data_IF_957805941927
#
_entry.id   IF_957805941927
#
_cell.length_a   1.000
_cell.length_b   1.000
_cell.length_c   1.000
_cell.angle_alpha   90.00
_cell.angle_beta   90.00
_cell.angle_gamma   90.00
#
_symmetry.space_group_name_H-M   'P 1'
#
loop_
_entity.id
_entity.type
_entity.pdbx_description
1 polymer ?
#
# COMPACT_ATOMS: atom_id res chain seq x y z
N UNK A 1 -3.65 -19.35 -4.55
CA UNK A 1 -4.79 -18.94 -5.37
C UNK A 1 -4.21 -17.14 -5.45
N UNK A 2 -4.72 -16.80 -4.33
CA UNK A 2 -4.85 -15.25 -4.11
C UNK A 2 -2.90 -14.80 -4.69
N UNK A 3 -2.03 -15.10 -4.49
CA UNK A 3 -0.57 -14.75 -4.71
C UNK A 3 -1.13 -14.87 -6.28
N UNK A 4 -1.51 -16.10 -7.09
CA UNK A 4 -1.27 -16.51 -8.22
C UNK A 4 -2.01 -15.56 -9.09
N UNK A 5 -3.20 -14.82 -8.45
CA UNK A 5 -4.49 -13.46 -9.12
C UNK A 5 -3.71 -12.90 -9.61
N UNK A 6 -2.96 -12.25 -8.05
CA UNK A 6 -2.24 -10.83 -8.34
C UNK A 6 -1.09 -11.00 -9.47
N UNK A 7 -0.86 -11.66 -9.91
CA UNK A 7 -0.04 -11.78 -11.01
C UNK A 7 -1.11 -11.89 -12.57
N UNK A 8 -2.03 -12.04 -12.41
CA UNK A 8 -2.97 -11.95 -13.70
C UNK A 8 -3.98 -10.61 -13.38
N UNK A 9 -3.73 -9.53 -12.86
CA UNK A 9 -4.24 -8.00 -12.50
C UNK A 9 -4.98 -7.81 -11.54
N UNK A 10 -5.09 -8.33 -10.67
CA UNK A 10 -5.97 -7.92 -9.11
C UNK A 10 -4.74 -6.61 -8.74
N UNK A 11 -5.62 -5.65 -8.36
CA UNK A 11 -4.92 -4.16 -8.22
C UNK A 11 -4.99 -4.03 -6.64
N UNK A 12 -6.16 -4.76 -6.60
CA UNK A 12 -6.35 -4.26 -5.01
C UNK A 12 -6.94 -5.62 -4.25
N UNK A 13 -6.48 -5.94 -3.01
CA UNK A 13 -6.78 -6.65 -2.17
C UNK A 13 -7.19 -6.42 -0.19
N UNK A 14 -7.83 -7.20 0.70
CA UNK A 14 -8.01 -7.19 1.55
C UNK A 14 -6.78 -7.58 2.39
N UNK A 15 -6.99 -7.43 3.75
CA UNK A 15 -5.56 -7.71 4.49
C UNK A 15 -5.88 -7.82 6.10
N UNK A 16 -5.87 -8.64 6.98
CA UNK A 16 -6.39 -9.06 8.32
C UNK A 16 -7.53 -8.60 7.96
N UNK A 17 -8.96 -9.46 7.73
CA UNK A 17 -9.84 -8.87 7.40
C UNK A 17 -11.10 -9.28 8.51
N UNK A 18 -12.05 -8.93 9.05
CA UNK A 18 -13.01 -9.29 9.94
C UNK A 18 -14.64 -9.17 9.43
N UNK A 19 -15.32 -10.26 9.08
CA UNK A 19 -16.55 -10.23 8.40
C UNK A 19 -17.80 -10.48 8.91
N UNK A 20 -17.67 -10.02 10.84
CA UNK A 20 -18.52 -10.35 11.64
C UNK A 20 -18.80 -8.79 12.09
N UNK A 21 -20.02 -8.45 12.74
CA UNK A 21 -20.89 -7.35 12.81
C UNK A 21 -19.57 -7.23 14.36
N UNK A 22 -19.61 -6.08 14.24
CA UNK A 22 -18.53 -5.96 15.82
C UNK A 22 -17.23 -7.24 15.91
N UNK A 23 -16.87 -7.66 14.72
CA UNK A 23 -16.06 -8.38 14.95
C UNK A 23 -14.46 -8.43 14.87
N UNK A 24 -14.02 -7.26 14.63
CA UNK A 24 -12.72 -6.60 15.69
C UNK A 24 -12.50 -6.93 16.63
N UNK A 25 -13.59 -6.35 17.57
CA UNK A 25 -13.67 -6.34 19.04
C UNK A 25 -14.34 -7.48 19.41
N UNK A 26 -15.82 -8.00 18.85
CA UNK A 26 -16.50 -9.09 19.48
C UNK A 26 -15.48 -10.97 19.12
N UNK A 27 -14.54 -10.88 17.96
CA UNK A 27 -13.95 -12.08 17.77
C UNK A 27 -13.21 -12.45 19.12
N UNK A 28 -12.73 -11.51 19.56
CA UNK A 28 -11.49 -11.93 21.18
C UNK A 28 -13.12 -12.49 22.28
N UNK A 29 -14.41 -12.76 22.18
CA UNK A 29 -15.27 -12.97 22.66
C UNK A 29 -15.70 -14.15 22.68
N UNK A 30 -15.18 -14.34 21.32
CA UNK A 30 -16.11 -15.87 20.65
C UNK A 30 -17.61 -15.96 19.99
N UNK A 31 -17.71 -14.41 19.78
CA UNK A 31 -18.89 -14.40 19.50
C UNK A 31 -19.02 -13.51 18.23
N UNK A 32 -19.50 -14.20 16.97
CA UNK A 32 -19.10 -13.29 15.45
C UNK A 32 -20.38 -14.56 14.51
N UNK A 33 -21.16 -13.65 14.13
CA UNK A 33 -22.22 -14.04 12.94
C UNK A 33 -21.47 -13.19 11.94
N UNK A 34 -20.29 -14.05 11.06
CA UNK A 34 -19.82 -13.63 10.00
C UNK A 34 -20.61 -13.70 8.50
N UNK A 35 -20.64 -12.58 7.77
CA UNK A 35 -21.11 -12.77 6.38
C UNK A 35 -20.92 -13.99 5.46
N UNK A 36 -19.28 -14.42 5.88
CA UNK A 36 -18.59 -14.97 4.86
C UNK A 36 -17.20 -15.66 5.54
N UNK A 37 -17.40 -17.17 5.77
CA UNK A 37 -15.77 -17.62 6.28
C UNK A 37 -15.21 -17.24 5.71
N UNK A 38 -13.77 -16.69 6.14
CA UNK A 38 -12.45 -16.20 5.85
C UNK A 38 -11.43 -17.42 5.31
N UNK A 39 -10.85 -17.61 4.49
CA UNK A 39 -9.91 -18.18 4.12
C UNK A 39 -8.08 -18.27 3.86
N UNK A 40 -7.96 -16.84 4.48
CA UNK A 40 -6.83 -16.24 4.65
C UNK A 40 -6.57 -15.41 6.20
N UNK A 41 -6.59 -16.09 6.44
CA UNK A 41 -6.66 -15.67 7.80
C UNK A 41 -5.37 -15.04 8.50
N UNK A 42 -3.89 -14.63 7.60
CA UNK A 42 -2.68 -13.97 8.06
C UNK A 42 -2.98 -12.34 8.43
N UNK A 43 -2.14 -11.99 9.14
CA UNK A 43 -2.06 -10.77 9.59
C UNK A 43 -1.95 -10.07 8.44
N UNK A 44 -2.04 -8.46 8.88
CA UNK A 44 -1.47 -7.47 7.85
C UNK A 44 -0.20 -7.54 7.49
N UNK A 45 0.78 -7.49 8.56
CA UNK A 45 1.99 -7.87 8.54
C UNK A 45 2.65 -8.59 7.89
N UNK A 46 1.84 -10.16 7.65
CA UNK A 46 2.28 -11.24 7.27
C UNK A 46 1.86 -11.05 5.67
N UNK A 47 0.61 -10.70 5.47
CA UNK A 47 0.65 -10.83 4.22
C UNK A 47 1.85 -9.37 3.18
N UNK A 48 1.84 -8.08 3.58
CA UNK A 48 2.79 -7.10 3.35
C UNK A 48 4.56 -7.45 3.29
N UNK A 49 4.48 -8.07 3.84
CA UNK A 49 6.28 -8.99 3.96
C UNK A 49 6.00 -9.75 2.34
N UNK A 50 4.82 -10.72 2.35
CA UNK A 50 4.82 -11.50 1.57
C UNK A 50 4.81 -10.56 -0.19
N UNK A 51 3.97 -9.89 0.62
CA UNK A 51 3.72 -9.16 -1.10
C UNK A 51 5.08 -8.43 -1.17
N UNK A 52 6.08 -7.79 -0.35
CA UNK A 52 7.55 -7.64 -0.73
C UNK A 52 8.55 -8.25 -1.45
N UNK A 53 8.13 -9.62 -0.93
CA UNK A 53 8.59 -10.82 -1.31
C UNK A 53 8.74 -11.40 -2.54
N UNK A 54 7.59 -11.08 -3.10
CA UNK A 54 6.86 -11.39 -3.81
C UNK A 54 7.65 -10.29 -5.19
N UNK A 55 7.83 -8.92 -4.69
CA UNK A 55 8.42 -7.85 -5.78
C UNK A 55 7.34 -7.26 -6.12
N UNK A 56 6.04 -6.91 -5.04
CA UNK A 56 4.82 -5.97 -5.33
C UNK A 56 5.04 -5.16 -4.24
N UNK A 57 4.68 -3.69 -4.65
CA UNK A 57 4.67 -2.51 -3.93
C UNK A 57 3.18 -2.44 -2.90
N UNK A 58 3.17 -2.87 -1.74
CA UNK A 58 1.78 -2.76 -1.34
C UNK A 58 1.91 -0.97 -0.72
N UNK A 59 0.57 -0.68 -0.76
CA UNK A 59 0.23 0.86 -1.16
C UNK A 59 -1.55 0.95 -0.22
N UNK A 60 -1.03 2.23 0.66
CA UNK A 60 -2.13 3.01 0.95
C UNK A 60 -2.23 3.91 0.54
N UNK A 61 -2.51 4.17 -0.53
CA UNK A 61 -2.91 5.36 -0.97
C UNK A 61 -3.86 6.01 -1.20
N UNK A 62 -4.01 7.29 -1.28
CA UNK A 62 -5.77 7.83 -1.11
C UNK A 62 -5.59 9.05 -1.66
N UNK A 63 -4.37 9.42 -2.78
CA UNK A 63 -4.04 10.83 -3.02
C UNK A 63 -4.92 11.31 -4.17
N UNK A 64 -5.66 10.45 -5.08
CA UNK A 64 -6.66 10.68 -6.02
C UNK A 64 -8.08 11.29 -5.67
N UNK A 65 -8.46 10.69 -4.21
CA UNK A 65 -9.06 10.90 -3.54
C UNK A 65 -9.25 13.01 -3.02
N UNK A 66 -8.11 12.99 -2.64
CA UNK A 66 -7.54 14.28 -2.24
C UNK A 66 -7.21 15.27 -3.18
N UNK A 67 -7.08 14.87 -4.33
CA UNK A 67 -6.71 15.76 -5.87
C UNK A 67 -7.75 15.95 -6.44
N UNK A 68 -8.70 15.48 -5.70
CA UNK A 68 -10.39 15.74 -7.13
C UNK A 68 -10.09 14.73 -8.21
N UNK A 69 -9.16 13.65 -8.60
CA UNK A 69 -8.97 12.73 -9.70
C UNK A 69 -9.95 11.52 -9.24
N UNK A 70 -11.46 12.15 -9.25
CA UNK A 70 -12.20 10.86 -9.73
C UNK A 70 -12.68 10.95 -11.03
N UNK A 71 -13.97 10.01 -11.36
CA UNK A 71 -15.00 9.75 -12.12
C UNK A 71 -13.51 10.28 -13.64
N UNK A 72 -14.12 10.81 -14.70
CA UNK A 72 -13.60 11.36 -16.09
C UNK A 72 -11.92 11.17 -15.77
N UNK A 73 -12.00 12.69 -14.66
CA UNK A 73 -10.53 12.90 -14.50
C UNK A 73 -9.34 11.92 -14.00
N UNK A 74 -9.74 10.76 -13.33
CA UNK A 74 -9.22 10.08 -12.66
C UNK A 74 -8.66 8.73 -14.10
N UNK A 75 -9.82 8.60 -15.08
CA UNK A 75 -9.78 7.94 -16.69
C UNK A 75 -8.72 9.13 -17.05
N UNK A 76 -8.60 10.07 -17.46
CA UNK A 76 -7.73 11.33 -18.38
C UNK A 76 -6.54 10.88 -17.61
N UNK A 77 -5.61 10.63 -16.23
CA UNK A 77 -4.71 10.56 -15.59
C UNK A 77 -4.27 9.00 -15.98
N UNK A 78 -5.17 8.26 -16.01
CA UNK A 78 -4.82 6.53 -16.02
C UNK A 78 -4.93 6.15 -17.51
N UNK A 79 -5.18 7.11 -18.40
CA UNK A 79 -4.71 6.39 -19.77
C UNK A 79 -3.95 7.29 -20.29
N UNK A 80 -3.52 8.34 -19.57
CA UNK A 80 -2.04 9.67 -20.07
C UNK A 80 -0.72 8.71 -20.51
N UNK A 81 -0.28 8.21 -19.70
CA UNK A 81 0.94 6.91 -19.88
C UNK A 81 1.46 7.50 -18.48
N UNK A 82 1.37 8.87 -18.07
CA UNK A 82 1.88 9.39 -16.88
C UNK A 82 1.66 8.68 -15.46
N UNK A 83 0.43 7.97 -15.53
CA UNK A 83 0.13 7.02 -14.11
C UNK A 83 1.17 6.77 -13.30
N UNK A 84 1.87 6.35 -13.76
CA UNK A 84 3.82 5.77 -13.34
C UNK A 84 4.20 6.84 -12.22
N UNK A 85 4.04 8.27 -12.91
CA UNK A 85 4.92 9.06 -12.48
C UNK A 85 4.01 9.45 -10.87
N UNK A 86 2.86 8.86 -10.84
CA UNK A 86 2.35 9.47 -9.56
C UNK A 86 1.61 8.18 -8.62
N UNK A 87 1.25 6.98 -9.18
CA UNK A 87 1.16 6.06 -8.12
C UNK A 87 2.49 5.34 -7.49
N UNK A 88 3.28 5.02 -8.66
CA UNK A 88 4.59 4.44 -8.14
C UNK A 88 4.91 5.16 -6.56
N UNK A 89 5.54 6.66 -7.05
CA UNK A 89 6.29 7.09 -5.76
C UNK A 89 5.05 7.66 -4.47
N UNK A 90 3.84 7.36 -4.97
CA UNK A 90 2.94 7.59 -4.08
C UNK A 90 2.74 6.15 -3.45
N UNK A 91 2.83 5.24 -3.48
CA UNK A 91 2.79 3.80 -3.06
C UNK A 91 4.04 3.66 -2.22
N UNK A 92 5.22 4.20 -3.13
CA UNK A 92 6.38 4.16 -2.02
C UNK A 92 6.16 4.82 -0.43
N UNK A 93 6.03 6.18 -0.83
CA UNK A 93 5.66 6.94 0.47
C UNK A 93 4.79 6.41 1.38
N UNK A 94 3.36 5.79 0.73
CA UNK A 94 2.28 5.18 1.88
C UNK A 94 2.61 3.72 2.89
N UNK A 95 3.80 2.78 1.45
CA UNK A 95 4.62 2.21 2.27
C UNK A 95 5.70 2.36 3.48
N UNK A 96 6.45 3.32 3.58
CA UNK A 96 7.03 3.91 4.03
C UNK A 96 6.62 4.44 5.25
N UNK A 97 5.33 5.30 5.34
CA UNK A 97 4.26 5.40 6.28
C UNK A 97 4.15 4.43 7.49
N UNK A 98 3.63 3.65 6.07
CA UNK A 98 2.56 2.45 7.21
C UNK A 98 3.48 1.69 8.00
N UNK A 99 5.05 1.65 7.77
CA UNK A 99 6.32 0.69 8.32
C UNK A 99 6.41 1.30 9.44
N UNK A 100 6.58 2.54 9.19
CA UNK A 100 7.25 3.71 10.71
C UNK A 100 6.47 3.48 11.61
N UNK A 101 4.83 3.30 11.05
CA UNK A 101 3.55 3.61 12.18
C UNK A 101 3.31 2.23 12.70
N UNK A 102 3.61 1.71 12.20
CA UNK A 102 2.85 -0.15 12.28
C UNK A 102 3.82 -1.41 12.37
N UNK A 103 4.85 -0.88 11.15
CA UNK A 103 5.60 -2.34 10.83
C UNK A 103 6.32 -2.64 12.21
N UNK A 104 7.13 -4.00 11.85
CA UNK A 104 7.97 -4.43 12.72
C UNK A 104 9.33 -4.42 12.41
N UNK A 105 10.47 -4.91 12.85
CA UNK A 105 12.25 -4.46 12.13
C UNK A 105 11.92 -4.95 10.63
N UNK A 106 11.30 -6.65 10.99
CA UNK A 106 11.84 -6.97 9.47
C UNK A 106 11.15 -6.52 8.72
N UNK A 107 10.05 -6.12 8.63
CA UNK A 107 8.45 -5.32 7.68
C UNK A 107 9.75 -4.35 7.37
N UNK A 108 10.10 -3.31 8.11
CA UNK A 108 11.27 -2.25 7.96
C UNK A 108 12.12 -1.48 7.49
N UNK A 109 12.79 -3.13 7.51
CA UNK A 109 14.36 -3.45 6.47
C UNK A 109 13.97 -3.91 5.01
N UNK A 110 13.04 -4.87 4.67
CA UNK A 110 12.60 -5.45 3.67
C UNK A 110 11.83 -4.33 2.75
N UNK A 111 10.89 -3.43 3.13
CA UNK A 111 10.45 -2.19 2.57
C UNK A 111 11.14 -1.30 2.45
N UNK A 112 12.13 -0.62 3.14
CA UNK A 112 13.03 -0.34 2.93
C UNK A 112 13.95 -0.29 2.01
N UNK A 113 14.45 -1.64 1.57
CA UNK A 113 15.32 -2.13 0.35
C UNK A 113 14.35 -1.54 -0.42
N UNK A 114 12.99 -2.32 -0.79
CA UNK A 114 12.15 -2.37 -1.92
C UNK A 114 11.99 -0.74 -2.49
N UNK A 115 11.91 -0.06 -1.22
CA UNK A 115 11.65 1.18 -1.68
C UNK A 115 12.69 2.05 -2.37
N UNK A 116 14.17 1.82 -1.75
CA UNK A 116 15.29 2.37 -2.47
C UNK A 116 15.13 2.28 -4.12
N UNK A 117 15.28 0.65 -3.94
CA UNK A 117 15.57 -0.01 -5.39
C UNK A 117 14.23 0.33 -6.40
N UNK A 118 13.00 0.45 -6.18
CA UNK A 118 12.18 1.43 -6.98
C UNK A 118 12.13 2.55 -7.15
N UNK A 119 12.26 3.45 -6.21
CA UNK A 119 13.41 4.53 -6.43
C UNK A 119 13.92 4.71 -8.06
N UNK A 120 15.20 4.37 -7.79
CA UNK A 120 15.79 4.06 -8.58
C UNK A 120 15.40 3.91 -10.15
N UNK A 121 14.30 3.59 -10.07
CA UNK A 121 13.50 3.09 -11.35
C UNK A 121 12.67 4.60 -11.44
N UNK A 122 12.30 5.01 -11.25
CA UNK A 122 12.20 6.20 -11.49
C UNK A 122 12.93 6.78 -12.56
N UNK A 123 12.06 7.17 -13.88
CA UNK A 123 12.59 7.76 -14.88
C UNK A 123 12.84 9.14 -14.71
N UNK A 124 11.40 9.80 -14.20
CA UNK A 124 11.40 11.46 -13.89
C UNK A 124 12.11 12.17 -12.55
N UNK A 125 13.40 12.49 -12.88
CA UNK A 125 14.64 13.16 -11.72
C UNK A 125 13.99 14.00 -10.66
N UNK A 126 12.85 14.74 -11.52
CA UNK A 126 12.09 15.69 -10.30
C UNK A 126 11.44 14.97 -9.51
N UNK A 127 10.40 13.90 -9.71
CA UNK A 127 9.95 13.17 -9.39
C UNK A 127 10.56 11.79 -8.66
N UNK A 128 11.67 11.62 -9.04
CA UNK A 128 12.87 10.94 -7.65
C UNK A 128 13.05 11.92 -7.13
N UNK A 129 13.92 12.80 -6.92
CA UNK A 129 14.33 13.74 -6.73
C UNK A 129 13.22 14.19 -4.90
N UNK A 130 11.85 14.48 -5.37
CA UNK A 130 10.41 15.02 -4.62
C UNK A 130 9.88 14.01 -3.67
N UNK A 131 10.24 12.18 -4.49
CA UNK A 131 10.14 11.19 -3.70
C UNK A 131 10.84 11.27 -2.85
N UNK A 132 12.09 10.87 -2.52
CA UNK A 132 13.52 11.00 -1.97
C UNK A 132 13.45 11.86 -0.82
N UNK A 133 13.03 12.92 -1.29
CA UNK A 133 13.03 14.35 0.28
C UNK A 133 11.12 13.94 1.18
N UNK A 134 10.52 14.04 0.10
CA UNK A 134 9.10 13.26 1.10
C UNK A 134 8.97 11.52 1.81
N UNK A 135 10.16 11.17 1.35
CA UNK A 135 10.55 9.49 2.28
C UNK A 135 11.49 10.12 3.34
N UNK A 136 12.32 11.58 3.37
CA UNK A 136 13.15 12.21 4.55
C UNK A 136 11.89 12.81 5.48
N UNK A 137 10.90 13.31 4.95
CA UNK A 137 10.05 13.71 5.74
C UNK A 137 8.91 13.36 6.83
N UNK A 138 8.17 11.92 5.75
CA UNK A 138 8.23 11.01 6.53
C UNK A 138 8.82 10.12 8.17
N UNK A 139 9.93 9.84 7.59
CA UNK A 139 11.00 9.40 8.40
C UNK A 139 10.96 11.13 9.94
N UNK A 140 11.09 11.66 9.30
CA UNK A 140 10.99 13.22 10.36
C UNK A 140 9.29 13.28 11.13
N UNK A 141 8.66 12.28 10.63
CA UNK A 141 7.46 12.24 11.34
C UNK A 141 5.83 13.06 10.71
N UNK A 142 6.52 13.86 9.39
CA UNK A 142 5.59 14.30 8.45
C UNK A 142 4.56 12.86 8.08
N UNK A 143 3.20 13.00 7.73
CA UNK A 143 2.60 12.36 7.62
C UNK A 143 1.68 12.63 6.58
N UNK A 144 0.86 11.78 5.25
CA UNK A 144 -0.04 12.31 4.36
C UNK A 144 0.92 12.84 3.11
N UNK A 145 1.54 12.20 2.79
CA UNK A 145 2.21 13.32 1.62
C UNK A 145 1.69 12.38 0.38
N UNK A 146 2.07 13.08 -0.76
CA UNK A 146 1.38 12.39 -1.99
C UNK A 146 1.75 13.05 -2.83
N UNK A 147 1.36 12.59 -4.34
CA UNK A 147 1.77 12.87 -5.65
C UNK A 147 0.24 13.60 -6.31
#
# INVERSE_FOLDING_TARGET
MRTEALKYGVSQVSAGSCTGVGGYKEGENGRSVSQFQMEDHRSPLQIIKELIEDGCIPSYCTACYRQGRTGDRFMQLAKSGQIHNVCTPTGLMTLMEFVLDYGDKELYEKAEKLIYNEIEKIQREDIKTLTIKNIEKLKNGERDLYL
#
